data_IF_628128819294
#
_entry.id   IF_628128819294
#
_cell.length_a   1.000
_cell.length_b   1.000
_cell.length_c   1.000
_cell.angle_alpha   90.00
_cell.angle_beta   90.00
_cell.angle_gamma   90.00
#
_symmetry.space_group_name_H-M   'P 1'
#
loop_
_entity.id
_entity.type
_entity.pdbx_description
1 polymer ?
#
# COMPACT_ATOMS: atom_id res chain seq x y z
N UNK A 1 -17.05 -3.09 -2.45
CA UNK A 1 -15.96 -2.75 -2.58
C UNK A 1 -16.32 -1.02 -2.89
N UNK A 2 -15.22 -0.29 -2.23
CA UNK A 2 -15.28 1.60 -2.79
C UNK A 2 -15.26 1.91 -3.97
N UNK A 3 -16.57 2.57 -4.18
CA UNK A 3 -16.55 2.61 -5.70
C UNK A 3 -16.63 4.04 -6.15
N UNK A 4 -16.44 5.33 -5.28
CA UNK A 4 -16.36 6.74 -5.00
C UNK A 4 -15.47 7.06 -4.06
N UNK A 5 -13.99 6.57 -4.02
CA UNK A 5 -12.67 6.99 -3.19
C UNK A 5 -12.23 8.14 -3.95
N UNK A 6 -11.58 9.03 -3.35
CA UNK A 6 -10.77 10.20 -3.69
C UNK A 6 -9.80 9.54 -4.81
N UNK A 7 -8.80 9.80 -5.42
CA UNK A 7 -7.62 9.20 -6.19
C UNK A 7 -6.33 9.17 -5.13
N UNK A 8 -5.38 7.96 -5.09
CA UNK A 8 -4.49 7.94 -4.45
C UNK A 8 -3.86 9.45 -4.21
N UNK A 9 -3.56 9.83 -4.85
CA UNK A 9 -2.67 11.25 -4.56
C UNK A 9 -3.17 12.22 -3.68
N UNK A 10 -4.53 12.26 -3.91
CA UNK A 10 -5.56 13.30 -3.11
C UNK A 10 -5.94 12.79 -1.54
N UNK A 11 -6.06 11.23 -1.34
CA UNK A 11 -5.82 10.54 0.27
C UNK A 11 -4.39 11.06 0.75
N UNK A 12 -3.44 11.30 -0.22
CA UNK A 12 -1.91 10.91 0.70
C UNK A 12 -1.78 12.68 0.61
N UNK A 13 -2.60 13.42 0.10
CA UNK A 13 -2.81 15.29 0.26
C UNK A 13 -3.49 15.48 1.74
N UNK A 14 -4.85 14.22 2.02
CA UNK A 14 -5.49 14.22 3.50
C UNK A 14 -4.35 14.14 4.30
N UNK A 15 -3.72 12.84 4.29
CA UNK A 15 -2.68 12.56 5.30
C UNK A 15 -2.13 13.43 6.03
N UNK A 16 -1.22 14.47 4.47
CA UNK A 16 0.00 15.16 4.60
C UNK A 16 -0.85 16.40 5.73
N UNK A 17 -2.05 16.65 4.91
CA UNK A 17 -2.77 18.27 5.81
C UNK A 17 -3.11 18.20 7.18
N UNK A 18 -3.62 16.54 7.63
CA UNK A 18 -3.95 16.44 8.92
C UNK A 18 -3.32 15.96 9.66
N UNK A 19 -1.76 15.91 9.21
CA UNK A 19 -0.70 15.18 9.84
C UNK A 19 -0.32 13.78 10.57
N UNK A 20 -1.31 12.96 9.07
CA UNK A 20 -0.97 11.55 9.87
C UNK A 20 -0.06 11.11 8.88
N UNK A 21 0.89 10.06 9.33
CA UNK A 21 2.34 9.84 9.71
C UNK A 21 2.26 8.28 9.35
N UNK A 22 1.13 7.66 9.19
CA UNK A 22 1.19 6.05 8.95
C UNK A 22 0.03 5.65 8.79
N UNK A 23 0.02 5.22 7.06
CA UNK A 23 -0.85 4.50 6.15
C UNK A 23 -0.75 3.01 6.32
N UNK A 24 -1.74 1.97 6.47
CA UNK A 24 -1.69 0.68 5.80
C UNK A 24 -2.36 0.46 4.28
N UNK A 25 -2.03 -0.19 3.86
CA UNK A 25 -2.24 -1.17 2.68
C UNK A 25 -2.50 -2.28 2.59
N UNK A 26 -3.61 -3.02 2.44
CA UNK A 26 -4.27 -4.39 2.31
C UNK A 26 -3.52 -5.36 1.09
N UNK A 27 -3.14 -4.55 0.09
CA UNK A 27 -2.43 -5.13 -1.01
C UNK A 27 -1.29 -4.05 -1.55
N UNK A 28 -0.33 -4.35 -2.86
CA UNK A 28 0.25 -3.50 -3.42
C UNK A 28 -0.53 -2.78 -4.34
N UNK A 29 -0.56 -1.59 -4.22
CA UNK A 29 -1.10 -0.88 -5.19
C UNK A 29 -0.32 0.49 -5.72
N UNK A 30 -0.07 0.32 -6.65
CA UNK A 30 1.55 0.89 -7.49
C UNK A 30 1.22 2.21 -7.83
N UNK A 31 -0.32 3.16 -8.01
CA UNK A 31 -0.49 4.58 -7.76
C UNK A 31 -0.12 4.99 -6.03
N UNK A 32 -1.02 4.28 -5.57
CA UNK A 32 -0.96 4.48 -4.28
C UNK A 32 0.43 4.49 -3.54
N UNK A 33 1.38 3.59 -3.85
CA UNK A 33 2.61 3.57 -3.61
C UNK A 33 3.90 4.70 -4.59
N UNK A 34 3.57 4.95 -5.83
CA UNK A 34 4.14 5.85 -6.11
C UNK A 34 3.69 7.37 -5.74
N UNK A 35 2.29 7.41 -5.24
CA UNK A 35 2.59 8.96 -4.62
C UNK A 35 3.11 9.11 -3.07
N UNK A 36 2.68 7.48 -2.31
CA UNK A 36 3.35 7.78 -0.92
C UNK A 36 4.85 8.32 -1.41
N UNK A 37 5.84 8.16 -2.32
CA UNK A 37 7.04 8.36 -2.72
C UNK A 37 7.84 9.72 -2.50
N UNK A 38 8.63 10.09 -1.38
CA UNK A 38 9.10 11.08 -1.10
C UNK A 38 8.06 11.68 0.02
N UNK A 39 7.06 11.28 0.31
CA UNK A 39 6.77 11.55 1.42
C UNK A 39 7.58 11.04 2.69
N UNK A 40 7.30 11.94 4.12
CA UNK A 40 7.52 11.02 5.16
C UNK A 40 6.48 9.93 5.77
N UNK A 41 5.70 9.51 5.36
CA UNK A 41 4.22 8.58 5.76
C UNK A 41 4.92 7.62 5.63
N UNK A 42 5.16 6.52 6.83
CA UNK A 42 5.40 5.33 7.24
C UNK A 42 4.57 4.19 6.64
N UNK A 43 4.67 3.07 5.94
CA UNK A 43 3.53 2.48 5.03
C UNK A 43 3.54 1.35 6.04
N UNK A 44 2.56 0.51 6.14
CA UNK A 44 2.39 -1.24 6.95
C UNK A 44 1.74 -1.68 5.09
N UNK A 45 2.72 -2.74 4.85
CA UNK A 45 1.82 -3.28 3.51
C UNK A 45 1.82 -4.71 3.57
N UNK A 46 0.80 -5.12 3.60
CA UNK A 46 -0.33 -6.63 3.62
C UNK A 46 0.13 -7.09 2.54
N UNK A 47 0.54 -8.24 3.11
CA UNK A 47 0.11 -9.72 1.68
C UNK A 47 -1.12 -9.36 1.38
N UNK A 48 -1.66 -9.71 0.52
CA UNK A 48 -3.17 -10.40 0.08
C UNK A 48 -3.36 -11.62 0.46
N UNK A 49 -4.29 -12.22 1.14
CA UNK A 49 -4.69 -13.52 1.34
C UNK A 49 -4.90 -14.58 0.33
N UNK A 50 -4.89 -14.30 -0.81
CA UNK A 50 -4.92 -15.63 -2.22
C UNK A 50 -3.09 -15.66 -2.61
N UNK A 51 -1.94 -14.34 -2.02
CA UNK A 51 -1.16 -14.87 -2.16
C UNK A 51 -0.21 -15.89 -1.03
N UNK A 52 -0.77 -16.03 -0.49
CA UNK A 52 0.23 -16.34 1.02
C UNK A 52 0.60 -17.56 0.39
N UNK A 53 -0.22 -18.64 0.10
CA UNK A 53 0.21 -19.59 -0.49
C UNK A 53 1.08 -19.53 -1.30
N UNK A 54 1.39 -19.00 -2.36
CA UNK A 54 2.63 -18.99 -3.53
C UNK A 54 3.71 -18.42 -2.77
N UNK A 55 3.29 -17.33 -1.51
CA UNK A 55 4.59 -16.79 -1.17
C UNK A 55 5.20 -18.14 -0.04
N UNK A 56 4.17 -18.69 0.51
CA UNK A 56 5.21 -19.76 1.46
C UNK A 56 5.82 -21.09 0.61
N UNK A 57 5.41 -21.03 -0.62
CA UNK A 57 5.64 -22.36 -1.27
C UNK A 57 7.46 -23.01 -1.83
N UNK A 58 8.24 -20.71 -1.79
CA UNK A 58 9.26 -21.17 -1.64
C UNK A 58 9.84 -19.35 -1.36
N UNK A 59 10.80 -19.34 -0.96
CA UNK A 59 11.89 -18.20 -0.59
C UNK A 59 12.17 -17.24 -2.08
N UNK A 60 12.23 -17.87 -3.28
CA UNK A 60 12.42 -17.67 -4.78
C UNK A 60 11.06 -16.34 -5.18
N UNK A 61 9.81 -17.27 -4.35
CA UNK A 61 8.38 -16.38 -4.82
C UNK A 61 7.79 -15.66 -3.99
N UNK A 62 8.71 -15.51 -2.36
CA UNK A 62 8.91 -14.11 -1.81
C UNK A 62 9.73 -13.56 -1.83
N UNK A 63 10.84 -13.40 -3.03
CA UNK A 63 11.71 -12.37 -3.26
C UNK A 63 11.18 -11.76 -4.81
N UNK A 64 10.63 -12.37 -5.64
CA UNK A 64 9.90 -11.97 -6.56
C UNK A 64 8.52 -10.95 -6.31
N UNK A 65 7.92 -10.96 -5.08
CA UNK A 65 6.49 -10.68 -4.71
C UNK A 65 7.33 -8.99 -4.00
#
# INVERSE_FOLDING_TARGET
>A
MGNNLPPPAEVIDIYRSKGIQQMRLYAPNETALRALGGTNIKLLLDVSNPKLEYLAASQANADRW
#
